data_IF_692979741329
#
_entry.id   IF_692979741329
#
_cell.length_a   1.000
_cell.length_b   1.000
_cell.length_c   1.000
_cell.angle_alpha   90.00
_cell.angle_beta   90.00
_cell.angle_gamma   90.00
#
_symmetry.space_group_name_H-M   'P 1'
#
loop_
_entity.id
_entity.type
_entity.pdbx_description
1 polymer ?
#
# COMPACT_ATOMS: atom_id res chain seq x y z
N UNK A 1 -16.11 -47.23 42.51
CA UNK A 1 -14.99 -46.67 41.37
C UNK A 1 -15.06 -45.44 41.03
N UNK A 2 -14.56 -44.82 40.95
CA UNK A 2 -14.55 -43.27 40.08
C UNK A 2 -13.89 -43.17 38.97
N UNK A 3 -14.58 -42.42 38.06
CA UNK A 3 -14.33 -42.80 36.82
C UNK A 3 -13.22 -41.31 36.17
N UNK A 4 -12.08 -41.93 35.50
CA UNK A 4 -11.19 -41.57 35.42
C UNK A 4 -10.93 -39.78 34.63
N UNK A 5 -10.34 -39.09 34.61
CA UNK A 5 -10.79 -37.42 34.53
C UNK A 5 -10.26 -37.13 32.78
N UNK A 6 -10.66 -35.82 32.33
CA UNK A 6 -10.68 -35.30 30.91
C UNK A 6 -9.22 -35.26 30.47
N UNK A 7 -8.91 -35.74 29.83
CA UNK A 7 -7.46 -35.65 28.86
C UNK A 7 -7.36 -34.71 28.61
N UNK A 8 -5.86 -33.82 29.15
CA UNK A 8 -5.43 -32.28 29.13
C UNK A 8 -5.18 -32.35 26.97
N UNK A 9 -6.33 -31.34 26.69
CA UNK A 9 -5.95 -31.38 25.16
C UNK A 9 -4.53 -30.14 25.38
N UNK A 10 -3.91 -30.59 24.41
CA UNK A 10 -2.23 -30.40 24.76
C UNK A 10 -1.98 -29.02 23.99
N UNK A 11 -0.91 -28.27 23.88
CA UNK A 11 -0.51 -26.99 23.42
C UNK A 11 -0.93 -26.59 22.15
N UNK A 12 -0.79 -27.62 21.11
CA UNK A 12 -0.66 -27.73 19.89
C UNK A 12 -2.26 -27.46 19.37
N UNK A 13 -3.33 -28.36 20.01
CA UNK A 13 -4.97 -27.92 19.95
C UNK A 13 -5.37 -26.66 19.72
N UNK A 14 -4.81 -25.79 21.24
CA UNK A 14 -4.99 -24.44 21.23
C UNK A 14 -4.17 -23.42 20.00
N UNK A 15 -2.97 -23.64 19.29
CA UNK A 15 -2.36 -23.55 18.35
C UNK A 15 -3.21 -23.26 17.18
N UNK A 16 -3.73 -24.74 16.68
CA UNK A 16 -4.65 -24.92 15.60
C UNK A 16 -6.22 -24.02 15.90
N UNK A 17 -6.51 -24.57 16.92
CA UNK A 17 -7.48 -23.35 17.04
C UNK A 17 -7.70 -22.13 17.17
N UNK A 18 -6.41 -21.21 17.27
CA UNK A 18 -6.09 -19.87 17.09
C UNK A 18 -5.35 -19.77 15.98
N UNK A 19 -4.88 -20.35 15.38
CA UNK A 19 -4.75 -19.98 13.43
C UNK A 19 -6.27 -20.26 12.41
N UNK A 20 -7.27 -21.39 12.93
CA UNK A 20 -8.40 -21.71 12.48
C UNK A 20 -9.12 -20.45 12.72
N UNK A 21 -9.67 -20.00 14.42
CA UNK A 21 -9.81 -18.33 14.15
C UNK A 21 -9.64 -17.13 13.58
N UNK A 22 -8.27 -17.34 12.90
CA UNK A 22 -7.53 -15.83 12.57
C UNK A 22 -8.57 -15.86 11.06
N UNK A 23 -7.79 -17.54 10.49
CA UNK A 23 -8.36 -17.90 9.23
C UNK A 23 -9.46 -17.63 8.92
N UNK A 24 -10.47 -17.81 9.80
CA UNK A 24 -12.40 -17.43 9.46
C UNK A 24 -12.56 -16.10 9.57
N UNK A 25 -11.54 -15.17 10.50
CA UNK A 25 -11.54 -13.75 10.99
C UNK A 25 -11.88 -13.05 9.39
N UNK A 26 -10.25 -13.74 8.65
CA UNK A 26 -10.25 -12.93 7.42
C UNK A 26 -11.16 -13.31 5.71
N UNK A 27 -12.03 -14.12 6.17
CA UNK A 27 -13.11 -14.68 5.40
C UNK A 27 -14.22 -13.65 5.40
N UNK A 28 -14.63 -12.67 6.19
CA UNK A 28 -15.18 -11.31 6.96
C UNK A 28 -15.18 -10.28 5.66
N UNK A 29 -15.25 -10.20 4.42
CA UNK A 29 -15.24 -8.52 3.95
C UNK A 29 -16.45 -7.91 4.51
N UNK A 30 -16.13 -6.75 4.46
CA UNK A 30 -17.77 -5.88 5.03
C UNK A 30 -18.62 -6.13 4.16
N UNK A 31 -19.87 -6.17 4.75
CA UNK A 31 -21.24 -6.47 3.89
C UNK A 31 -21.35 -5.29 2.75
N UNK A 32 -21.03 -6.15 1.29
CA UNK A 32 -21.76 -5.65 0.12
C UNK A 32 -20.54 -6.49 -0.90
N UNK A 33 -20.02 -6.93 -0.63
CA UNK A 33 -19.08 -7.37 -2.14
C UNK A 33 -19.85 -8.98 -2.06
N UNK A 34 -20.10 -8.93 -3.28
CA UNK A 34 -20.55 -10.47 -3.11
C UNK A 34 -19.48 -11.44 -3.33
N UNK A 35 -18.50 -11.65 -2.53
CA UNK A 35 -18.13 -13.12 -2.90
C UNK A 35 -18.58 -14.16 -1.69
N UNK A 36 -19.27 -14.74 -2.09
CA UNK A 36 -19.53 -16.09 -2.19
C UNK A 36 -18.17 -16.35 -1.10
N UNK A 37 -18.30 -17.33 0.47
CA UNK A 37 -17.21 -18.28 0.61
C UNK A 37 -16.35 -19.17 -0.07
N UNK A 38 -14.87 -19.07 0.10
CA UNK A 38 -13.96 -19.52 -0.85
C UNK A 38 -14.60 -20.95 -1.23
N UNK A 39 -14.51 -21.74 -2.63
CA UNK A 39 -14.18 -23.31 -3.30
C UNK A 39 -14.18 -23.97 -1.84
N UNK A 40 -13.03 -23.71 -1.16
CA UNK A 40 -12.60 -24.59 0.10
C UNK A 40 -13.31 -24.96 1.57
N UNK A 41 -13.99 -23.83 1.53
CA UNK A 41 -15.04 -23.42 2.84
C UNK A 41 -16.19 -23.87 2.58
N UNK A 42 -16.40 -24.62 1.25
CA UNK A 42 -17.91 -24.94 0.74
C UNK A 42 -17.53 -26.46 0.49
N UNK A 43 -16.46 -26.92 0.00
CA UNK A 43 -15.89 -28.36 -0.10
C UNK A 43 -15.67 -28.70 1.08
N UNK A 44 -15.33 -28.57 2.35
CA UNK A 44 -15.35 -28.62 3.74
C UNK A 44 -16.63 -29.03 4.45
N UNK A 45 -17.06 -28.30 3.99
CA UNK A 45 -18.75 -28.07 4.58
C UNK A 45 -19.21 -29.41 3.94
N UNK A 46 -19.07 -29.65 2.55
CA UNK A 46 -20.04 -30.28 2.04
C UNK A 46 -18.93 -31.91 2.39
N UNK A 47 -18.09 -32.49 3.45
CA UNK A 47 -17.22 -33.57 3.60
C UNK A 47 -16.86 -34.37 2.73
N UNK A 48 -16.15 -33.66 1.48
CA UNK A 48 -15.64 -34.55 0.41
C UNK A 48 -14.45 -35.54 0.57
N UNK A 49 -14.26 -36.58 0.21
CA UNK A 49 -12.98 -37.79 0.40
C UNK A 49 -11.71 -37.17 -0.14
N UNK A 50 -10.96 -37.89 -0.49
CA UNK A 50 -9.67 -37.30 -0.89
C UNK A 50 -9.31 -36.22 -2.19
N UNK A 51 -10.38 -36.48 -2.73
CA UNK A 51 -10.39 -35.17 -4.10
C UNK A 51 -10.54 -33.57 -2.95
N UNK A 52 -10.44 -33.39 -1.89
CA UNK A 52 -10.68 -32.69 -0.96
C UNK A 52 -9.25 -31.96 -0.73
N UNK A 53 -8.53 -33.01 -1.01
CA UNK A 53 -6.97 -32.68 -0.31
C UNK A 53 -6.33 -32.05 -1.56
N UNK A 54 -6.61 -32.39 -2.86
CA UNK A 54 -5.44 -32.33 -4.09
C UNK A 54 -6.11 -30.78 -3.97
N UNK A 55 -7.77 -30.64 -3.65
CA UNK A 55 -7.50 -29.21 -3.95
C UNK A 55 -7.37 -28.09 -2.91
N UNK A 56 -6.98 -28.45 -1.63
CA UNK A 56 -6.75 -27.74 -0.60
C UNK A 56 -4.85 -27.80 -0.83
N UNK A 57 -4.49 -28.81 -1.64
CA UNK A 57 -2.89 -28.67 -2.14
C UNK A 57 -2.66 -28.01 -3.32
N UNK A 58 -3.99 -27.82 -4.25
CA UNK A 58 -3.85 -26.54 -5.29
C UNK A 58 -3.61 -25.05 -5.19
N UNK A 59 -2.12 -25.23 -5.58
CA UNK A 59 -1.75 -23.36 -5.94
C UNK A 59 -2.67 -22.90 -6.18
N UNK A 60 -3.15 -22.01 -5.40
CA UNK A 60 -4.18 -20.84 -6.23
C UNK A 60 -3.68 -19.66 -6.49
N UNK A 61 -3.77 -19.32 -7.79
CA UNK A 61 -3.40 -17.71 -7.84
C UNK A 61 -4.21 -16.47 -7.19
N UNK A 62 -5.14 -16.91 -6.78
CA UNK A 62 -6.73 -15.83 -6.39
C UNK A 62 -7.23 -15.69 -7.19
N UNK A 63 -6.76 -15.54 -8.82
CA UNK A 63 -7.22 -14.87 -10.11
C UNK A 63 -8.59 -15.95 -10.45
N UNK A 64 -8.84 -17.46 -10.15
CA UNK A 64 -9.86 -18.38 -10.49
C UNK A 64 -10.93 -18.06 -11.08
N UNK A 65 -11.58 -17.88 -11.94
CA UNK A 65 -12.67 -17.28 -11.82
C UNK A 65 -12.81 -15.88 -12.36
N UNK A 66 -11.62 -15.02 -12.17
CA UNK A 66 -11.30 -13.48 -12.82
C UNK A 66 -9.81 -13.59 -13.75
N UNK A 67 -10.01 -14.93 -14.45
CA UNK A 67 -8.48 -14.51 -15.68
C UNK A 67 -8.87 -13.96 -16.61
N UNK A 68 -9.85 -13.26 -17.03
CA UNK A 68 -9.68 -12.14 -18.39
C UNK A 68 -9.35 -11.09 -17.64
N UNK A 69 -9.66 -10.75 -15.85
CA UNK A 69 -8.60 -9.32 -15.28
C UNK A 69 -7.40 -9.80 -15.49
N UNK A 70 -6.92 -10.77 -14.95
CA UNK A 70 -5.66 -10.93 -14.82
C UNK A 70 -4.61 -10.65 -16.35
N UNK A 71 -5.32 -11.33 -16.74
CA UNK A 71 -5.17 -11.08 -18.72
C UNK A 71 -4.99 -9.65 -18.68
N UNK A 72 -6.03 -8.57 -18.64
CA UNK A 72 -6.19 -7.18 -18.98
C UNK A 72 -5.37 -7.04 -18.41
N UNK A 73 -4.55 -6.99 -17.09
CA UNK A 73 -3.90 -6.40 -16.20
C UNK A 73 -2.37 -6.49 -17.02
N UNK A 74 -2.06 -7.67 -17.10
CA UNK A 74 -1.06 -8.22 -17.88
C UNK A 74 -0.93 -7.89 -19.12
N UNK A 75 -1.78 -7.41 -19.60
CA UNK A 75 -1.31 -7.11 -21.23
C UNK A 75 -1.39 -5.33 -21.19
N UNK A 76 -1.43 -5.15 -20.47
CA UNK A 76 -1.69 -3.09 -20.12
C UNK A 76 0.11 -3.31 -19.57
N UNK A 77 0.36 -4.29 -18.33
CA UNK A 77 1.70 -4.25 -17.91
C UNK A 77 2.49 -4.35 -19.01
N UNK A 78 2.55 -5.17 -19.75
CA UNK A 78 3.36 -5.36 -20.97
C UNK A 78 3.29 -3.76 -22.48
N UNK A 79 2.13 -3.43 -22.44
CA UNK A 79 2.05 -2.07 -23.30
C UNK A 79 2.51 -1.40 -22.58
N UNK A 80 2.75 -0.82 -21.53
CA UNK A 80 3.43 -0.19 -20.71
C UNK A 80 5.06 0.19 -20.83
N UNK A 81 5.27 -1.29 -20.34
CA UNK A 81 7.18 -1.85 -20.36
C UNK A 81 7.93 -2.22 -21.72
N UNK A 82 7.24 -2.55 -22.84
CA UNK A 82 7.63 -2.88 -23.87
C UNK A 82 8.19 -1.97 -24.81
N UNK A 83 7.88 -0.74 -24.40
CA UNK A 83 8.25 0.57 -25.10
C UNK A 83 9.21 1.46 -24.32
N UNK A 84 10.21 1.32 -25.14
CA UNK A 84 11.64 1.33 -25.00
C UNK A 84 12.68 2.70 -25.52
N UNK A 85 12.28 3.32 -26.27
CA UNK A 85 12.37 4.49 -27.04
C UNK A 85 11.72 5.21 -26.75
N UNK A 86 12.06 6.76 -26.46
CA UNK A 86 13.29 6.84 -26.11
C UNK A 86 14.14 6.77 -24.94
N UNK A 87 13.39 5.75 -23.86
CA UNK A 87 13.70 5.75 -22.85
C UNK A 87 12.94 4.84 -22.28
N UNK A 88 13.13 3.37 -21.30
CA UNK A 88 13.06 2.61 -20.78
C UNK A 88 11.57 3.24 -19.74
N UNK A 89 10.33 2.72 -20.40
CA UNK A 89 9.06 3.41 -18.85
C UNK A 89 8.82 2.90 -17.80
N UNK A 90 8.90 2.86 -16.57
CA UNK A 90 8.07 2.22 -15.55
C UNK A 90 6.55 2.27 -15.32
N UNK A 91 6.02 1.37 -14.64
CA UNK A 91 4.45 1.68 -14.56
C UNK A 91 4.11 2.41 -13.54
N UNK A 92 5.09 3.67 -13.10
CA UNK A 92 4.40 4.69 -12.25
C UNK A 92 4.06 6.20 -13.20
N UNK A 93 5.27 5.75 -14.48
CA UNK A 93 5.59 6.99 -14.65
C UNK A 93 4.43 8.44 -15.62
N UNK A 94 3.63 7.75 -15.28
CA UNK A 94 2.47 8.52 -15.67
C UNK A 94 2.17 9.39 -14.60
N UNK A 95 1.93 8.44 -13.24
CA UNK A 95 1.71 9.52 -12.43
C UNK A 95 2.63 10.14 -12.04
N UNK A 96 3.98 9.63 -11.46
CA UNK A 96 4.94 10.57 -11.41
C UNK A 96 4.51 11.63 -12.67
N UNK A 97 4.95 11.78 -13.72
CA UNK A 97 4.73 12.88 -14.64
C UNK A 97 3.73 14.11 -14.71
N UNK A 98 1.91 13.40 -13.92
CA UNK A 98 1.56 14.16 -13.28
C UNK A 98 1.67 14.62 -12.42
N UNK A 99 2.27 14.23 -11.19
CA UNK A 99 2.67 14.84 -10.27
C UNK A 99 3.91 16.03 -10.49
N UNK A 100 4.65 15.81 -11.19
CA UNK A 100 5.81 16.59 -11.84
C UNK A 100 5.43 17.53 -12.84
N UNK A 101 3.86 17.42 -13.01
CA UNK A 101 3.85 18.81 -14.54
C UNK A 101 2.68 19.59 -13.01
N UNK A 102 2.06 19.47 -12.27
CA UNK A 102 1.46 19.63 -11.06
C UNK A 102 2.41 20.81 -10.29
N UNK A 103 3.57 20.14 -9.75
CA UNK A 103 4.72 20.97 -9.12
C UNK A 103 5.47 22.07 -9.63
N UNK A 104 5.65 21.64 -10.99
CA UNK A 104 6.38 22.43 -11.78
C UNK A 104 5.22 23.84 -11.88
N UNK A 105 3.70 23.40 -12.49
CA UNK A 105 2.72 24.43 -12.22
C UNK A 105 2.74 25.37 -11.22
N UNK A 106 2.72 25.08 -9.48
CA UNK A 106 2.49 25.51 -8.62
C UNK A 106 4.06 26.04 -8.81
N UNK A 107 5.12 25.67 -9.14
CA UNK A 107 6.14 26.34 -8.83
C UNK A 107 6.63 27.65 -9.54
N UNK A 108 6.01 27.49 -10.89
CA UNK A 108 6.08 28.52 -11.59
C UNK A 108 4.89 30.12 -11.14
N UNK A 109 4.07 29.15 -10.48
CA UNK A 109 2.54 30.07 -10.24
C UNK A 109 3.05 30.98 -9.05
N UNK A 110 4.40 30.68 -8.18
CA UNK A 110 4.47 30.80 -6.53
C UNK A 110 3.45 30.46 -5.80
N UNK A 111 2.42 29.36 -6.07
CA UNK A 111 1.58 29.07 -5.41
C UNK A 111 2.06 27.07 -4.82
N UNK A 112 2.78 26.82 -4.56
CA UNK A 112 3.15 25.56 -4.18
C UNK A 112 2.61 25.59 -2.35
N UNK A 113 2.71 26.32 -1.60
CA UNK A 113 2.04 25.42 -0.24
C UNK A 113 0.07 25.69 -0.67
N UNK A 114 -0.10 26.54 -1.56
CA UNK A 114 -1.70 26.16 -1.53
C UNK A 114 -2.18 25.35 -2.38
N UNK A 115 -0.95 24.75 -2.99
CA UNK A 115 -1.39 23.59 -3.74
C UNK A 115 -1.06 22.15 -2.57
N UNK A 116 0.02 22.08 -1.95
CA UNK A 116 0.34 21.26 -0.99
C UNK A 116 -1.16 21.14 0.62
N UNK A 117 -1.39 22.65 0.74
CA UNK A 117 -2.47 22.30 1.84
C UNK A 117 -3.71 22.16 0.77
N UNK A 118 -3.91 21.88 -0.48
CA UNK A 118 -5.20 21.55 -1.30
C UNK A 118 -4.92 19.78 -1.27
N UNK A 119 -3.96 19.33 -1.62
CA UNK A 119 -3.63 17.87 -1.80
C UNK A 119 -4.04 17.15 -0.21
N UNK A 120 -3.57 18.09 1.23
CA UNK A 120 -3.76 18.08 2.28
C UNK A 120 -5.61 17.80 3.07
N UNK A 121 -6.36 18.95 2.34
CA UNK A 121 -7.90 19.35 2.57
C UNK A 121 -8.56 18.23 1.67
N UNK A 122 -8.07 17.54 -0.05
CA UNK A 122 -8.70 16.63 -0.34
C UNK A 122 -8.61 15.70 0.14
N UNK A 123 -7.70 15.25 1.11
CA UNK A 123 -7.36 14.02 1.33
C UNK A 123 -8.18 13.55 2.95
N UNK A 124 -8.66 15.04 3.84
CA UNK A 124 -9.08 14.85 4.59
C UNK A 124 -10.42 14.07 5.22
N UNK A 125 -11.42 13.15 4.35
CA UNK A 125 -12.30 12.38 4.59
C UNK A 125 -12.03 11.43 5.23
N UNK A 126 -10.25 10.72 4.39
CA UNK A 126 -9.78 9.59 4.99
C UNK A 126 -8.68 9.52 5.64
N UNK A 127 -8.30 11.12 5.94
CA UNK A 127 -7.40 11.12 7.52
C UNK A 127 -7.98 11.10 8.62
N UNK A 128 -9.47 11.80 8.29
CA UNK A 128 -10.21 11.72 9.42
C UNK A 128 -10.74 10.37 10.09
N UNK A 129 -11.08 9.33 9.33
CA UNK A 129 -11.06 8.28 9.29
C UNK A 129 -10.09 7.37 9.96
N UNK A 130 -8.50 7.44 9.54
CA UNK A 130 -7.81 7.56 10.13
C UNK A 130 -7.22 7.97 11.97
N UNK A 131 -7.57 8.62 11.98
CA UNK A 131 -7.33 9.50 13.18
C UNK A 131 -8.40 9.04 14.16
N UNK A 132 -9.76 9.07 13.49
CA UNK A 132 -10.93 7.96 14.53
C UNK A 132 -9.68 6.89 15.59
N UNK A 133 -9.68 5.78 14.09
CA UNK A 133 -8.83 4.47 14.50
C UNK A 133 -7.97 4.73 15.67
N UNK A 134 -7.18 5.58 15.04
CA UNK A 134 -5.67 5.92 16.17
C UNK A 134 -6.10 6.51 17.66
N UNK A 135 -7.09 7.31 17.66
CA UNK A 135 -7.50 7.11 19.08
C UNK A 135 -8.19 6.60 19.98
N UNK A 136 -9.27 5.50 19.44
CA UNK A 136 -9.62 4.70 19.80
C UNK A 136 -8.50 3.34 20.07
N UNK A 137 -7.60 3.38 19.35
CA UNK A 137 -6.79 2.37 19.73
C UNK A 137 -5.54 2.61 20.68
N UNK A 138 -4.62 4.24 20.56
CA UNK A 138 -4.01 4.17 20.67
C UNK A 138 -2.40 3.94 19.70
N UNK A 139 -2.84 3.11 18.60
CA UNK A 139 -2.04 2.65 17.59
C UNK A 139 -1.50 3.99 16.43
N UNK A 140 -0.22 4.29 17.08
CA UNK A 140 0.22 4.94 15.65
C UNK A 140 0.54 4.35 14.86
N UNK A 141 0.89 2.91 14.73
CA UNK A 141 1.64 2.33 13.24
C UNK A 141 0.25 2.71 12.29
N UNK A 142 -0.97 3.19 12.67
CA UNK A 142 -2.60 2.98 11.49
C UNK A 142 -2.01 4.11 11.04
N UNK A 143 -1.38 5.60 11.74
CA UNK A 143 -0.66 6.15 10.65
C UNK A 143 -0.11 5.89 9.30
N UNK A 144 1.27 5.36 9.74
CA UNK A 144 1.68 5.11 8.89
C UNK A 144 1.39 3.82 7.92
N UNK A 145 0.70 2.92 8.60
CA UNK A 145 -0.10 1.74 7.29
C UNK A 145 -1.14 2.35 6.32
N UNK A 146 -1.76 4.08 7.06
CA UNK A 146 -2.76 4.62 6.48
C UNK A 146 -2.16 5.54 5.13
N UNK A 147 -0.70 6.27 5.07
CA UNK A 147 -0.42 7.25 4.48
C UNK A 147 0.48 5.97 3.40
N UNK A 148 0.96 5.03 3.58
CA UNK A 148 1.68 3.88 2.92
C UNK A 148 1.16 2.51 2.61
N UNK A 149 0.91 1.56 3.86
CA UNK A 149 1.08 0.20 3.41
C UNK A 149 -0.59 -0.11 3.12
N UNK A 150 -1.13 0.60 2.65
CA UNK A 150 -2.30 -0.31 2.06
C UNK A 150 -3.30 0.70 1.14
N UNK A 151 -2.05 1.81 0.14
CA UNK A 151 -2.88 3.02 -0.69
C UNK A 151 -2.67 2.03 -1.88
N UNK A 152 -3.60 1.94 -2.83
CA UNK A 152 -3.09 2.03 -3.77
C UNK A 152 -2.24 2.90 -4.35
N UNK A 153 -2.87 3.53 -4.13
CA UNK A 153 -2.00 5.41 -4.76
C UNK A 153 -0.06 5.55 -4.37
N UNK A 154 0.09 4.61 -3.30
CA UNK A 154 1.48 4.70 -2.86
C UNK A 154 2.12 3.43 -3.67
N UNK A 155 1.55 2.45 -3.95
CA UNK A 155 1.75 1.47 -4.58
C UNK A 155 2.13 1.45 -6.14
N UNK A 156 1.22 2.74 -6.81
CA UNK A 156 1.40 2.84 -8.14
C UNK A 156 2.70 4.38 -8.08
N UNK A 157 3.06 4.34 -6.93
CA UNK A 157 4.25 5.30 -6.91
C UNK A 157 5.30 4.73 -6.29
N UNK A 158 5.76 4.40 -5.56
CA UNK A 158 6.82 3.76 -4.73
C UNK A 158 7.05 1.76 -4.97
N UNK A 159 7.49 1.25 -6.07
CA UNK A 159 7.94 -0.17 -5.66
C UNK A 159 8.33 -1.02 -4.76
N UNK A 160 9.21 -0.11 -4.33
CA UNK A 160 9.86 -0.87 -3.29
C UNK A 160 9.75 -0.68 -2.00
N UNK A 161 8.42 -0.23 -1.47
CA UNK A 161 8.41 0.05 0.13
C UNK A 161 8.75 -0.71 0.79
N UNK A 162 9.51 -0.62 1.70
CA UNK A 162 9.96 -1.59 2.57
C UNK A 162 9.65 -0.66 3.89
N UNK A 163 8.84 -2.02 4.62
CA UNK A 163 7.93 -1.60 6.04
C UNK A 163 8.50 -2.20 6.62
N UNK A 164 8.92 -1.50 8.04
CA UNK A 164 9.54 -1.79 9.38
C UNK A 164 8.85 -1.29 10.35
N UNK A 165 8.44 -1.99 11.69
CA UNK A 165 7.60 -0.57 12.72
C UNK A 165 8.45 0.25 12.89
N UNK A 166 6.95 1.10 12.94
CA UNK A 166 7.38 2.86 13.15
C UNK A 166 8.13 3.18 11.98
N UNK A 167 8.69 2.42 10.91
CA UNK A 167 9.59 2.91 9.78
C UNK A 167 9.26 2.55 8.04
N UNK A 168 9.28 3.47 6.98
CA UNK A 168 8.68 3.61 5.94
C UNK A 168 10.05 3.63 4.84
N UNK A 169 11.02 2.98 4.62
CA UNK A 169 11.45 3.09 3.30
C UNK A 169 11.55 3.34 1.99
N UNK A 170 11.46 3.73 1.17
CA UNK A 170 11.83 3.69 0.00
C UNK A 170 12.16 4.74 -1.12
N UNK A 171 12.41 3.95 -1.99
CA UNK A 171 13.10 4.92 -3.49
C UNK A 171 12.87 5.90 -3.99
N UNK A 172 13.18 7.20 -3.65
CA UNK A 172 12.08 8.64 -4.06
C UNK A 172 11.81 8.53 -5.53
N UNK A 173 10.54 8.36 -5.77
CA UNK A 173 9.97 7.84 -7.18
C UNK A 173 9.80 9.03 -8.17
N UNK A 174 10.43 10.47 -8.13
CA UNK A 174 10.74 11.07 -9.51
C UNK A 174 11.65 11.14 -10.19
N UNK A 175 13.05 10.60 -9.64
CA UNK A 175 14.32 11.17 -10.30
C UNK A 175 14.22 10.60 -11.30
N UNK A 176 14.11 9.27 -11.96
CA UNK A 176 14.29 8.85 -13.80
C UNK A 176 13.11 9.98 -14.25
N UNK A 177 11.89 9.65 -14.23
CA UNK A 177 10.64 10.81 -14.70
C UNK A 177 11.60 12.20 -15.20
N UNK A 178 11.97 12.76 -13.67
CA UNK A 178 12.77 14.37 -13.57
C UNK A 178 13.79 14.55 -14.78
N UNK A 179 14.90 13.52 -14.67
CA UNK A 179 15.65 13.75 -15.29
C UNK A 179 15.62 13.67 -16.76
N UNK A 180 14.75 12.67 -16.71
CA UNK A 180 14.37 12.50 -18.76
C UNK A 180 13.18 14.06 -18.96
N UNK A 181 12.22 14.17 -18.14
CA UNK A 181 11.95 15.38 -18.61
C UNK A 181 12.47 16.64 -18.62
N UNK A 182 13.83 16.90 -17.61
CA UNK A 182 15.15 17.95 -17.59
C UNK A 182 15.51 17.89 -19.38
N UNK A 183 16.05 16.72 -19.37
CA UNK A 183 17.13 16.85 -20.72
C UNK A 183 16.04 17.05 -21.46
N UNK A 184 14.88 17.19 -22.23
CA UNK A 184 13.97 17.50 -23.01
C UNK A 184 13.02 19.26 -23.00
N UNK A 185 13.25 19.48 -21.96
CA UNK A 185 13.20 20.86 -21.68
C UNK A 185 11.70 20.69 -20.99
N UNK A 186 11.11 19.53 -20.77
CA UNK A 186 9.22 19.95 -20.03
C UNK A 186 9.51 20.28 -19.23
N UNK A 187 10.75 19.89 -17.42
CA UNK A 187 10.56 20.59 -16.48
C UNK A 187 12.17 21.18 -15.74
N UNK A 188 12.09 21.63 -14.96
CA UNK A 188 13.23 22.46 -14.45
C UNK A 188 13.15 22.04 -13.37
N UNK A 189 12.43 21.13 -12.53
CA UNK A 189 12.18 20.74 -10.99
C UNK A 189 13.65 19.35 -10.76
N UNK A 190 14.27 20.09 -9.76
CA UNK A 190 15.35 19.42 -9.14
C UNK A 190 14.64 18.14 -8.31
N UNK A 191 15.13 17.44 -7.64
CA UNK A 191 14.45 16.01 -6.81
C UNK A 191 14.97 17.14 -5.35
N UNK A 192 15.60 17.93 -5.11
CA UNK A 192 15.30 18.25 -3.48
C UNK A 192 14.19 19.14 -3.98
N UNK A 193 14.10 19.84 -5.17
CA UNK A 193 12.96 20.49 -5.22
C UNK A 193 11.48 19.84 -4.98
N UNK A 194 11.37 18.95 -5.68
CA UNK A 194 10.33 17.53 -5.49
C UNK A 194 10.42 17.47 -4.05
N UNK A 195 11.05 17.14 -3.39
CA UNK A 195 11.32 16.50 -1.80
C UNK A 195 10.80 17.61 -0.98
N UNK A 196 11.58 19.03 -0.82
CA UNK A 196 11.66 20.24 0.29
C UNK A 196 9.83 21.00 -0.24
N UNK A 197 9.67 21.31 -1.15
CA UNK A 197 8.07 21.45 -1.85
C UNK A 197 7.03 20.60 -2.14
N UNK A 198 7.21 19.63 -1.91
CA UNK A 198 5.93 18.61 -2.10
C UNK A 198 5.79 17.81 -1.76
N UNK A 199 6.99 16.52 -1.43
CA UNK A 199 6.56 15.20 -1.05
C UNK A 199 7.06 15.18 0.84
N UNK A 200 8.03 15.85 1.06
CA UNK A 200 7.79 16.14 2.59
C UNK A 200 6.90 17.27 3.01
N UNK A 201 6.23 17.86 2.85
CA UNK A 201 5.10 18.98 3.46
C UNK A 201 4.26 18.29 3.05
N UNK A 202 3.80 17.49 2.08
CA UNK A 202 2.86 16.49 2.17
C UNK A 202 2.13 15.58 3.25
N UNK A 203 3.37 15.01 3.52
CA UNK A 203 3.77 13.59 4.18
C UNK A 203 3.54 14.60 5.34
N UNK A 204 3.76 15.59 5.81
CA UNK A 204 3.89 16.13 7.41
C UNK A 204 2.41 16.61 7.59
N UNK A 205 2.22 17.37 6.24
CA UNK A 205 0.78 17.95 6.79
C UNK A 205 -0.63 16.49 6.94
N UNK A 206 -0.49 15.55 5.91
CA UNK A 206 -1.12 14.22 6.49
C UNK A 206 -1.05 13.38 7.78
N UNK A 207 0.74 13.70 8.36
CA UNK A 207 1.01 12.93 9.80
C UNK A 207 0.01 14.53 10.71
N UNK A 208 -0.24 15.39 10.41
CA UNK A 208 -0.83 16.63 11.46
C UNK A 208 -2.01 16.24 10.90
N UNK A 209 -2.65 16.24 10.17
CA UNK A 209 -4.60 15.78 10.33
C UNK A 209 -4.59 14.46 11.09
N UNK A 210 -3.58 13.42 11.13
CA UNK A 210 -4.03 12.31 12.27
C UNK A 210 -3.65 12.18 13.16
N UNK A 211 -3.01 13.53 14.02
CA UNK A 211 -2.20 13.94 14.92
C UNK A 211 -0.93 12.70 15.58
N UNK A 212 -0.65 12.24 14.45
CA UNK A 212 0.54 11.19 14.94
C UNK A 212 2.21 12.03 13.84
N UNK A 213 2.76 12.60 14.68
CA UNK A 213 4.33 13.60 14.87
C UNK A 213 4.83 12.18 13.98
N UNK A 214 5.75 12.58 12.72
CA UNK A 214 6.42 11.78 11.96
C UNK A 214 7.83 12.55 11.55
N UNK A 215 8.62 11.78 11.26
CA UNK A 215 9.72 12.77 10.92
C UNK A 215 10.29 12.03 9.32
N UNK A 216 10.52 12.80 8.12
CA UNK A 216 10.99 12.59 7.03
C UNK A 216 12.34 12.98 6.77
N UNK A 217 13.14 11.63 6.42
CA UNK A 217 14.89 12.09 6.19
C UNK A 217 14.71 12.68 4.67
N UNK A 218 15.89 13.75 4.56
CA UNK A 218 16.08 14.27 2.89
C UNK A 218 16.48 12.58 2.21
N UNK A 219 16.50 12.95 1.28
CA UNK A 219 17.02 12.07 0.32
C UNK A 219 18.44 11.91 0.50
N UNK A 220 18.63 10.49 0.31
CA UNK A 220 19.77 9.57 0.63
C UNK A 220 20.50 9.22 -0.56
N UNK A 221 21.80 9.26 -0.29
CA UNK A 221 22.65 9.10 -1.47
C UNK A 221 22.54 7.88 -2.24
N UNK A 222 21.76 6.76 -1.69
CA UNK A 222 21.03 5.62 -2.33
C UNK A 222 19.54 6.01 -2.62
N UNK A 223 19.29 7.46 -2.89
CA UNK A 223 18.12 7.86 -3.60
C UNK A 223 16.68 7.35 -2.70
N UNK A 224 17.15 6.90 -1.51
CA UNK A 224 15.76 6.13 -0.54
C UNK A 224 15.67 7.76 0.46
N UNK A 225 13.76 7.60 0.62
CA UNK A 225 13.57 8.15 1.67
C UNK A 225 13.17 7.54 2.99
N UNK A 226 13.65 7.52 4.12
CA UNK A 226 12.91 7.32 5.12
C UNK A 226 11.74 8.21 6.22
N UNK A 227 10.68 7.61 6.08
CA UNK A 227 9.65 7.70 7.28
C UNK A 227 9.48 7.04 8.59
N UNK A 228 9.69 7.76 9.87
CA UNK A 228 9.47 6.98 10.93
C UNK A 228 8.46 7.94 12.09
N UNK A 229 7.80 7.13 12.51
CA UNK A 229 7.28 8.08 13.27
C UNK A 229 8.16 8.68 14.49
N UNK A 230 7.43 9.73 14.90
CA UNK A 230 8.69 10.72 15.86
C UNK A 230 8.25 10.14 17.32
N UNK A 231 9.67 9.70 17.93
CA UNK A 231 9.10 9.45 19.72
C UNK A 231 8.59 10.42 20.59
#
# INVERSE_FOLDING_TARGET
MPAPPPAKKGLKAKLISWAMKKMMAGAGGPPGSGGGPPPWVKAMMAGGGPQSMAAMLATSSGFEGREKLLGDAVAMAIRTLKDTAPYQHDMNDALVKMHLTSVQFAKDQGCVADYVEHDIKTMQPMLQRLKGMIEKTGEKEIALAGIFDRTTCLYQLCLDLKVEPGKRTFTFPYTKVAEISRRIGQFNLTDREMHELWLKPRLLGYAGALGVPINVSDIGADNKVTVTLAS
#
